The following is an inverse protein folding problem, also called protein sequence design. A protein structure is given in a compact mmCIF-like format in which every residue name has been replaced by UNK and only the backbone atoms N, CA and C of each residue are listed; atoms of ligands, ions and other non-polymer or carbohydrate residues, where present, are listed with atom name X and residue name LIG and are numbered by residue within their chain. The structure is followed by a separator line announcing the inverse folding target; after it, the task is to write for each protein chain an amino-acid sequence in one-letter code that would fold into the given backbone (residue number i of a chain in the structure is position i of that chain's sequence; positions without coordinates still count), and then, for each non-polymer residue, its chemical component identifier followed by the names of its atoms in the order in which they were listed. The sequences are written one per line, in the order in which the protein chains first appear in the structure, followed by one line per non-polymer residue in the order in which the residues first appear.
data_IF_065001713980
#
_entry.id   IF_065001713980
#
_cell.length_a   1.000
_cell.length_b   1.000
_cell.length_c   1.000
_cell.angle_alpha   90.00
_cell.angle_beta   90.00
_cell.angle_gamma   90.00
#
_symmetry.space_group_name_H-M   'P 1'
#
loop_
_entity.id
_entity.type
_entity.pdbx_description
1 polymer ?
#
# COMPACT_ATOMS: atom_id res chain seq x y z
N UNK A 1 -10.21 67.72 -8.32
CA UNK A 1 -9.52 67.45 -7.43
C UNK A 1 -10.03 65.58 -7.18
N UNK A 2 -9.24 64.97 -8.02
CA UNK A 2 -9.81 63.65 -7.69
C UNK A 2 -8.74 63.08 -6.29
N UNK A 3 -9.50 61.49 -5.89
CA UNK A 3 -9.23 60.44 -5.21
C UNK A 3 -8.48 60.71 -3.74
N UNK A 4 -8.85 60.32 -2.91
CA UNK A 4 -8.82 58.50 -2.79
C UNK A 4 -9.56 57.92 -2.09
N UNK A 5 -10.56 56.92 -2.37
CA UNK A 5 -11.46 56.42 -1.66
C UNK A 5 -10.47 54.99 -1.37
N UNK A 6 -9.92 54.38 -0.05
CA UNK A 6 -9.78 53.51 0.60
C UNK A 6 -10.03 52.22 0.33
N UNK A 7 -9.31 51.50 -0.84
CA UNK A 7 -9.70 50.04 -0.53
C UNK A 7 -9.59 49.50 0.33
N UNK A 8 -10.49 48.75 0.66
CA UNK A 8 -10.15 47.85 2.28
C UNK A 8 -9.87 46.73 1.47
N UNK A 9 -8.84 46.48 1.22
CA UNK A 9 -8.11 45.13 1.04
C UNK A 9 -8.21 43.78 2.00
N UNK A 10 -9.23 43.91 2.28
CA UNK A 10 -9.24 42.54 3.19
C UNK A 10 -8.58 41.57 2.38
N UNK A 11 -7.12 41.12 2.93
CA UNK A 11 -6.94 39.64 2.19
C UNK A 11 -7.13 39.14 3.51
N UNK A 12 -8.45 38.30 2.62
CA UNK A 12 -9.19 36.59 4.02
C UNK A 12 -8.01 36.49 3.62
N UNK A 13 -7.17 35.39 4.47
CA UNK A 13 -5.82 34.25 3.97
C UNK A 13 -7.16 33.20 3.73
N UNK A 14 -7.05 32.89 2.36
CA UNK A 14 -7.65 32.01 1.62
C UNK A 14 -7.20 30.52 2.49
N UNK A 15 -8.22 30.27 3.06
CA UNK A 15 -7.62 28.86 3.95
C UNK A 15 -7.35 27.61 2.94
N UNK A 16 -6.17 27.21 2.97
CA UNK A 16 -5.85 25.84 2.52
C UNK A 16 -6.28 25.02 2.91
N UNK A 17 -7.37 24.18 1.71
CA UNK A 17 -8.14 22.92 2.21
C UNK A 17 -7.38 22.26 1.31
N UNK A 18 -7.29 20.76 1.75
CA UNK A 18 -5.93 20.06 1.57
C UNK A 18 -7.10 19.45 0.37
N UNK A 19 -7.88 19.18 0.44
CA UNK A 19 -9.27 18.78 -1.05
C UNK A 19 -9.06 19.83 -1.94
N UNK A 20 -8.42 20.98 -2.43
CA UNK A 20 -8.34 21.61 -3.33
C UNK A 20 -7.33 21.25 -4.39
N UNK A 21 -6.57 20.24 -3.75
CA UNK A 21 -5.61 20.03 -4.78
C UNK A 21 -5.08 18.10 -4.59
N UNK A 22 -6.16 17.27 -5.45
CA UNK A 22 -6.19 16.19 -5.47
C UNK A 22 -4.48 15.09 -5.52
N UNK A 23 -3.97 16.21 -6.22
CA UNK A 23 -2.41 15.43 -5.97
C UNK A 23 -1.45 15.50 -5.09
N UNK A 24 -1.93 16.82 -4.26
CA UNK A 24 -1.27 16.76 -2.82
C UNK A 24 -1.71 15.84 -1.95
N UNK A 25 -3.23 15.22 -2.18
CA UNK A 25 -3.89 14.49 -1.34
C UNK A 25 -3.37 13.03 -2.22
N UNK A 26 -3.35 12.84 -3.21
CA UNK A 26 -2.32 11.58 -3.56
C UNK A 26 -1.26 11.11 -2.87
N UNK A 27 -0.30 11.99 -2.73
CA UNK A 27 1.17 11.95 -2.47
C UNK A 27 1.23 11.88 -0.73
N UNK A 28 -0.16 12.55 -0.08
CA UNK A 28 -0.20 12.36 0.78
C UNK A 28 -0.92 10.85 1.72
N UNK A 29 -1.77 10.42 0.63
CA UNK A 29 -2.30 8.98 0.72
C UNK A 29 -1.18 8.38 0.83
N UNK A 30 -0.35 7.96 -0.45
CA UNK A 30 0.67 7.21 -0.63
C UNK A 30 1.78 7.10 0.45
N UNK A 31 1.85 7.66 1.78
CA UNK A 31 2.43 7.63 2.95
C UNK A 31 1.52 6.99 3.65
N UNK A 32 0.61 6.23 3.32
CA UNK A 32 -0.55 5.65 4.45
C UNK A 32 -0.15 4.00 4.33
N UNK A 33 -0.64 2.79 4.96
CA UNK A 33 -0.48 2.01 5.01
C UNK A 33 -2.10 1.65 4.71
N UNK A 34 -2.42 0.24 3.80
CA UNK A 34 -3.10 -0.26 3.51
C UNK A 34 -4.56 0.14 4.29
N UNK A 35 -4.50 -0.29 5.60
CA UNK A 35 -5.37 0.36 6.28
C UNK A 35 -6.15 1.48 6.59
N UNK A 36 -5.11 2.14 6.65
CA UNK A 36 -5.08 3.79 6.79
C UNK A 36 -5.84 4.29 5.47
N UNK A 37 -5.60 3.35 4.45
CA UNK A 37 -6.21 4.20 3.02
C UNK A 37 -7.92 4.10 2.95
N UNK A 38 -7.74 2.74 3.59
CA UNK A 38 -9.06 1.99 3.98
C UNK A 38 -10.18 2.80 4.33
N UNK A 39 -9.46 3.49 6.02
CA UNK A 39 -10.44 4.68 6.73
C UNK A 39 -10.66 5.76 5.72
N UNK A 40 -9.03 6.03 4.95
CA UNK A 40 -9.54 7.78 4.47
C UNK A 40 -10.37 7.28 3.03
N UNK A 41 -10.44 6.53 2.70
CA UNK A 41 -11.45 6.00 1.28
C UNK A 41 -13.28 6.40 2.00
N UNK A 42 -13.19 6.52 3.48
CA UNK A 42 -14.71 6.79 4.31
C UNK A 42 -14.79 8.08 4.40
N UNK A 43 -14.25 9.16 4.38
CA UNK A 43 -14.01 10.51 4.69
C UNK A 43 -15.45 11.17 3.76
N UNK A 44 -14.80 11.11 2.43
CA UNK A 44 -15.81 11.28 1.17
C UNK A 44 -15.01 11.24 0.19
N UNK A 45 -16.02 11.68 -1.22
CA UNK A 45 -16.13 11.41 -2.19
C UNK A 45 -14.96 11.17 -3.35
N UNK A 46 -14.19 12.68 -2.72
CA UNK A 46 -12.89 12.79 -3.37
C UNK A 46 -11.89 12.08 -2.38
N UNK A 47 -11.82 11.62 -1.42
CA UNK A 47 -10.62 10.75 -0.62
C UNK A 47 -11.19 9.25 -1.41
N UNK A 48 -12.56 9.32 -1.46
CA UNK A 48 -12.34 7.78 -2.07
C UNK A 48 -12.20 7.77 -3.39
N UNK A 49 -12.29 8.42 -4.39
CA UNK A 49 -11.06 8.12 -5.65
C UNK A 49 -10.00 8.56 -5.56
N UNK A 50 -9.25 9.36 -4.46
CA UNK A 50 -7.86 9.59 -4.95
C UNK A 50 -7.36 8.39 -4.34
N UNK A 51 -7.51 7.85 -3.03
CA UNK A 51 -7.54 6.59 -2.38
C UNK A 51 -7.36 5.58 -3.32
N UNK A 52 -8.31 5.39 -4.27
CA UNK A 52 -8.44 4.13 -5.33
C UNK A 52 -7.47 4.29 -6.52
N UNK A 53 -6.62 5.24 -6.37
CA UNK A 53 -5.76 5.19 -7.76
C UNK A 53 -4.78 4.67 -7.85
N UNK A 54 -4.44 4.03 -8.79
CA UNK A 54 -3.32 2.90 -9.21
C UNK A 54 -1.78 3.37 -8.19
N UNK A 55 -1.80 4.35 -9.04
CA UNK A 55 -0.48 5.40 -8.17
C UNK A 55 -0.46 5.08 -7.04
N UNK A 56 -1.48 5.37 -5.54
CA UNK A 56 -1.08 5.49 -4.26
C UNK A 56 -0.60 4.01 -3.90
N UNK A 57 -1.36 2.87 -4.85
CA UNK A 57 -1.09 1.55 -4.27
C UNK A 57 0.22 1.02 -4.97
N UNK A 58 0.83 1.63 -6.18
CA UNK A 58 2.03 1.80 -6.36
C UNK A 58 3.15 1.94 -5.62
N UNK A 59 3.05 3.01 -5.33
CA UNK A 59 4.11 4.05 -4.36
C UNK A 59 3.78 3.09 -3.05
N UNK A 60 2.98 2.55 -2.30
CA UNK A 60 2.32 1.92 -1.15
C UNK A 60 3.38 0.77 -1.55
N UNK A 61 3.05 0.00 -2.43
CA UNK A 61 3.60 -1.76 -2.88
C UNK A 61 5.66 -1.64 -3.51
N UNK A 62 5.98 -0.45 -3.61
CA UNK A 62 7.40 -0.35 -3.86
C UNK A 62 8.34 -0.08 -2.86
N UNK A 63 7.58 0.61 -2.03
CA UNK A 63 7.56 0.53 -0.43
C UNK A 63 8.28 -0.68 0.46
N UNK A 64 7.26 -1.96 0.23
CA UNK A 64 7.27 -3.06 0.88
C UNK A 64 8.48 -3.69 0.18
N UNK A 65 7.99 -3.95 -1.37
CA UNK A 65 9.67 -4.71 -2.35
C UNK A 65 9.58 -3.71 -3.13
N UNK A 66 11.17 -3.46 -3.19
CA UNK A 66 11.88 -3.22 -4.34
C UNK A 66 11.37 -3.84 -5.91
N UNK A 67 10.49 -3.57 -6.18
CA UNK A 67 10.03 -4.14 -7.36
C UNK A 67 10.52 -3.13 -8.54
N UNK A 68 11.53 -2.96 -8.95
CA UNK A 68 11.88 -2.33 -10.14
C UNK A 68 12.64 -2.86 -10.96
N UNK A 69 11.58 -3.78 -11.53
CA UNK A 69 12.33 -4.90 -12.25
C UNK A 69 11.56 -5.14 -13.88
N UNK A 70 11.88 -5.14 -14.83
CA UNK A 70 10.47 -4.82 -15.76
C UNK A 70 9.74 -6.13 -16.19
N UNK A 71 9.60 -6.90 -15.61
CA UNK A 71 9.12 -7.94 -15.58
C UNK A 71 7.48 -7.92 -14.25
N UNK A 72 7.67 -7.19 -13.90
CA UNK A 72 6.59 -6.19 -12.64
C UNK A 72 5.24 -5.78 -13.26
N UNK A 73 5.57 -5.18 -14.22
CA UNK A 73 4.29 -4.42 -14.99
C UNK A 73 3.56 -5.62 -15.63
N UNK A 74 4.14 -6.77 -16.02
CA UNK A 74 2.93 -7.99 -16.78
C UNK A 74 2.58 -8.39 -15.15
N UNK A 75 2.99 -9.00 -14.10
CA UNK A 75 2.08 -9.70 -13.31
C UNK A 75 1.23 -8.09 -12.72
N UNK A 76 1.77 -7.50 -12.16
CA UNK A 76 0.79 -6.63 -11.98
C UNK A 76 -0.63 -6.63 -12.86
N UNK A 77 -0.72 -6.23 -14.08
CA UNK A 77 -1.32 -6.11 -15.25
C UNK A 77 -2.06 -7.67 -15.13
N UNK A 78 -1.54 -8.72 -15.01
CA UNK A 78 -2.39 -10.00 -14.93
C UNK A 78 -3.32 -10.24 -13.68
N UNK A 79 -2.71 -9.25 -12.78
CA UNK A 79 -3.02 -9.53 -11.31
C UNK A 79 -5.11 -8.68 -11.44
N UNK A 80 -4.57 -7.40 -12.15
CA UNK A 80 -5.42 -6.81 -12.38
C UNK A 80 -4.81 -5.04 -11.87
N UNK A 81 -4.05 -5.13 -11.48
CA UNK A 81 -3.48 -3.38 -10.57
C UNK A 81 -2.94 -3.70 -9.73
N UNK A 82 -2.16 -2.83 -9.11
CA UNK A 82 -1.28 -2.72 -7.77
C UNK A 82 -2.29 -2.75 -6.66
N UNK A 83 -3.59 -2.46 -6.47
CA UNK A 83 -4.29 -2.30 -4.97
C UNK A 83 -4.94 -3.91 -5.38
N UNK A 84 -4.93 -4.98 -6.16
CA UNK A 84 -5.40 -6.12 -6.37
C UNK A 84 -4.04 -7.39 -5.79
N UNK A 85 -3.16 -6.54 -6.24
CA UNK A 85 -1.73 -7.09 -5.38
C UNK A 85 -1.32 -6.85 -4.47
N UNK A 86 -1.66 -5.83 -3.82
CA UNK A 86 -1.45 -5.61 -2.58
C UNK A 86 -2.29 -6.20 -1.69
N UNK A 87 -3.66 -5.92 -2.22
CA UNK A 87 -4.59 -6.93 -0.98
C UNK A 87 -4.40 -8.52 -1.22
N UNK A 88 -3.86 -8.83 -2.27
CA UNK A 88 -3.46 -10.49 -2.34
C UNK A 88 -2.20 -11.32 -1.72
N UNK A 89 -1.15 -10.12 -1.93
CA UNK A 89 0.05 -10.81 -1.66
C UNK A 89 0.82 -9.51 -0.89
N UNK A 90 1.15 -8.37 -1.03
CA UNK A 90 1.71 -7.55 -0.17
C UNK A 90 1.12 -7.29 0.86
N UNK A 91 0.03 -6.93 1.18
CA UNK A 91 -0.62 -6.75 2.85
C UNK A 91 -0.78 -7.45 3.47
N UNK A 92 -0.67 -8.98 3.31
CA UNK A 92 -0.90 -9.95 4.09
C UNK A 92 0.63 -10.54 4.84
N UNK A 93 1.66 -10.27 3.53
CA UNK A 93 3.41 -10.35 3.94
C UNK A 93 3.21 -9.22 5.00
N UNK A 94 3.19 -7.96 4.33
CA UNK A 94 3.08 -7.14 5.65
C UNK A 94 2.70 -7.12 6.78
N UNK A 95 1.56 -7.71 6.91
CA UNK A 95 0.86 -7.75 8.47
C UNK A 95 1.51 -8.96 9.28
N UNK A 96 2.01 -10.08 8.76
CA UNK A 96 3.34 -10.97 9.09
C UNK A 96 4.31 -10.49 9.47
N UNK A 97 5.45 -9.44 8.63
CA UNK A 97 6.59 -8.83 9.01
C UNK A 97 5.74 -7.91 10.19
N UNK A 98 4.73 -7.42 10.36
CA UNK A 98 4.50 -6.53 11.28
C UNK A 98 4.56 -7.15 12.71
N UNK A 99 3.48 -8.38 12.85
CA UNK A 99 3.02 -8.98 13.94
C UNK A 99 4.75 -9.38 14.24
N UNK A 100 5.87 -10.18 13.25
CA UNK A 100 7.32 -10.17 13.61
C UNK A 100 8.09 -9.56 14.57
N UNK A 101 7.69 -8.22 14.69
CA UNK A 101 8.47 -7.05 15.36
C UNK A 101 9.55 -6.62 14.33
N UNK A 102 9.53 -5.88 14.92
CA UNK A 102 10.54 -4.08 13.99
C UNK A 102 11.83 -4.57 13.89
N UNK A 103 12.29 -5.54 13.46
CA UNK A 103 13.39 -6.00 13.18
C UNK A 103 14.43 -4.93 12.06
N UNK A 104 14.36 -3.78 12.60
CA UNK A 104 15.42 -2.88 10.99
C UNK A 104 16.71 -3.42 11.21
N UNK A 105 17.10 -4.88 10.30
CA UNK A 105 18.68 -5.25 10.27
C UNK A 105 18.31 -6.30 9.01
N UNK A 106 19.62 -6.67 9.00
CA UNK A 106 19.87 -7.54 7.84
C UNK A 106 19.33 -9.22 7.93
N UNK A 107 18.47 -9.02 9.25
CA UNK A 107 17.88 -10.25 9.24
C UNK A 107 16.64 -9.94 8.60
N UNK A 108 15.33 -9.07 9.36
CA UNK A 108 14.42 -8.57 8.53
C UNK A 108 14.35 -8.28 6.68
N UNK A 109 15.22 -8.11 6.14
CA UNK A 109 15.75 -8.59 4.16
C UNK A 109 15.42 -9.83 4.02
N UNK A 110 16.68 -10.78 4.68
CA UNK A 110 16.40 -12.21 4.81
C UNK A 110 14.60 -12.46 5.15
N UNK A 111 14.66 -12.49 5.79
CA UNK A 111 13.06 -13.29 6.57
C UNK A 111 11.71 -12.57 5.46
N UNK A 112 12.06 -10.93 4.80
CA UNK A 112 11.46 -10.87 3.63
C UNK A 112 10.99 -11.67 2.73
N UNK A 113 12.63 -11.97 2.26
CA UNK A 113 12.67 -12.80 1.11
C UNK A 113 12.27 -14.12 0.87
N UNK A 114 12.47 -14.68 2.04
CA UNK A 114 11.88 -15.70 2.30
C UNK A 114 10.59 -15.84 2.36
N UNK A 115 9.92 -14.76 3.28
CA UNK A 115 7.96 -14.84 3.40
C UNK A 115 7.63 -14.87 2.18
N UNK A 116 8.22 -13.84 1.29
CA UNK A 116 8.11 -13.62 -0.28
C UNK A 116 8.24 -14.44 -1.01
N UNK A 117 9.42 -15.60 -0.90
CA UNK A 117 9.55 -16.74 -1.74
C UNK A 117 8.74 -17.77 -1.21
N UNK A 118 8.24 -18.27 -0.05
CA UNK A 118 7.00 -18.56 0.60
C UNK A 118 5.82 -18.41 0.11
N UNK A 119 5.68 -17.15 0.16
CA UNK A 119 4.07 -16.91 -0.66
C UNK A 119 3.87 -16.83 -1.90
N UNK A 120 4.85 -16.72 -2.67
CA UNK A 120 5.14 -17.20 -4.00
C UNK A 120 4.48 -18.66 -4.52
N UNK A 121 5.49 -19.16 -3.61
CA UNK A 121 4.34 -21.06 -3.87
C UNK A 121 3.27 -20.96 -3.26
N UNK A 122 2.46 -20.38 -2.05
CA UNK A 122 1.44 -20.48 -1.75
C UNK A 122 0.48 -20.17 -2.67
N UNK A 123 0.92 -18.73 -3.56
CA UNK A 123 -0.04 -18.18 -4.96
C UNK A 123 0.33 -19.07 -6.15
N UNK A 124 1.21 -20.00 -6.07
CA UNK A 124 0.80 -20.80 -7.42
C UNK A 124 0.19 -21.92 -7.11
N UNK A 125 0.06 -22.41 -5.91
CA UNK A 125 -0.61 -23.83 -5.33
C UNK A 125 -2.21 -23.20 -5.59
N UNK A 126 -2.40 -22.14 -4.68
CA UNK A 126 -3.97 -21.18 -5.13
C UNK A 126 -4.61 -21.22 -6.40
N UNK A 127 -3.46 -20.33 -7.19
CA UNK A 127 -3.74 -20.41 -8.67
C UNK A 127 -4.34 -21.71 -9.66
N UNK A 128 -3.39 -22.62 -8.88
CA UNK A 128 -3.15 -24.21 -9.57
C UNK A 128 -4.68 -24.81 -9.63
N UNK A 129 -4.44 -25.09 -7.97
CA UNK A 129 -5.98 -25.47 -7.52
C UNK A 129 -6.61 -25.33 -7.15
N UNK A 130 -7.09 -23.96 -7.13
CA UNK A 130 -8.90 -23.49 -7.92
C UNK A 130 -8.90 -23.19 -6.13
N UNK A 131 -8.54 -22.47 -5.71
CA UNK A 131 -9.10 -21.71 -4.34
C UNK A 131 -9.82 -21.55 -3.43
N UNK A 132 -9.58 -23.17 -3.06
CA UNK A 132 -10.32 -23.73 -1.92
C UNK A 132 -9.42 -24.87 -0.72
N UNK A 133 -8.39 -24.81 -1.03
CA UNK A 133 -7.32 -26.15 -0.20
C UNK A 133 -6.16 -24.81 -0.11
N UNK A 134 -6.08 -25.25 1.50
CA UNK A 134 -5.23 -24.46 2.96
C UNK A 134 -4.03 -25.32 1.75
N UNK A 135 -2.72 -24.37 1.73
CA UNK A 135 -1.87 -25.01 0.73
C UNK A 135 -0.85 -25.84 2.00
N UNK A 136 -0.64 -27.18 1.73
CA UNK A 136 -0.04 -28.04 2.80
C UNK A 136 1.16 -27.90 2.84
N UNK A 137 2.12 -27.19 1.87
CA UNK A 137 3.02 -26.71 1.82
C UNK A 137 3.82 -25.26 3.24
N UNK A 138 2.87 -25.19 3.83
CA UNK A 138 3.39 -24.03 4.93
C UNK A 138 3.12 -24.34 6.58
N UNK A 139 2.34 -24.94 6.70
CA UNK A 139 2.08 -25.85 7.68
C UNK A 139 3.41 -25.81 8.49
N UNK A 140 4.49 -25.83 8.20
CA UNK A 140 5.66 -26.20 9.16
C UNK A 140 6.07 -24.18 9.33
N UNK A 141 5.72 -23.19 9.01
CA UNK A 141 5.62 -21.95 9.95
C UNK A 141 4.80 -21.59 10.81
N UNK A 142 3.71 -22.41 10.63
CA UNK A 142 2.54 -21.62 11.61
C UNK A 142 2.68 -22.15 13.17
N UNK A 143 3.79 -23.37 13.06
CA UNK A 143 4.34 -23.28 14.30
C UNK A 143 6.08 -23.02 14.67
N UNK A 144 6.29 -22.01 15.61
CA UNK A 144 7.19 -21.34 16.10
C UNK A 144 8.02 -22.78 16.41
N UNK A 145 9.27 -23.23 15.59
CA UNK A 145 9.56 -24.08 15.98
C UNK A 145 10.57 -23.21 16.98
N UNK A 146 10.04 -23.99 18.58
CA UNK A 146 11.05 -23.15 19.41
C UNK A 146 11.99 -24.51 19.43
N UNK A 147 13.35 -24.01 19.06
CA UNK A 147 14.83 -24.77 18.73
C UNK A 147 15.03 -24.18 20.50
N UNK A 148 15.03 -25.56 21.12
CA UNK A 148 15.52 -25.26 22.59
C UNK A 148 16.75 -25.90 22.38
#
# INVERSE_FOLDING_TARGET
MGTVQGEGEHDKARGYHINDNADLLAEILARLDGRSLAAAASVCCLWRAVSSKESVWEALCNRHVSYASTGTRAVVAALGGYRRLYCRCVGPIADRLLVTGRETGPTAAVRLSLSMSLFSIDCYERLVVGGRQSPSSLLFLRNTVDVS
#
